data_IF_979411197434
#
_entry.id   IF_979411197434
#
_cell.length_a   1.000
_cell.length_b   1.000
_cell.length_c   1.000
_cell.angle_alpha   90.00
_cell.angle_beta   90.00
_cell.angle_gamma   90.00
#
_symmetry.space_group_name_H-M   'P 1'
#
loop_
_entity.id
_entity.type
_entity.pdbx_description
1 polymer ?
#
# COMPACT_ATOMS: atom_id res chain seq x y z
N UNK A 1 -14.79 27.13 6.38
CA UNK A 1 -13.85 25.66 5.75
C UNK A 1 -12.70 26.61 5.08
N UNK A 2 -12.37 27.67 4.53
CA UNK A 2 -11.49 28.53 4.14
C UNK A 2 -10.44 29.01 5.35
N UNK A 3 -11.14 29.24 6.13
CA UNK A 3 -9.87 29.49 7.38
C UNK A 3 -9.17 28.71 7.91
N UNK A 4 -9.08 27.41 7.57
CA UNK A 4 -8.09 26.77 7.62
C UNK A 4 -6.86 26.51 7.09
N UNK A 5 -5.76 26.36 7.95
CA UNK A 5 -4.60 26.44 7.28
C UNK A 5 -4.11 24.38 7.19
N UNK A 6 -3.24 24.76 6.52
CA UNK A 6 -2.72 23.04 5.51
C UNK A 6 -1.88 22.14 7.27
N UNK A 7 -1.66 23.10 8.03
CA UNK A 7 -1.13 22.65 9.62
C UNK A 7 -2.02 22.27 10.53
N UNK A 8 -3.65 23.34 10.14
CA UNK A 8 -4.32 22.59 11.24
C UNK A 8 -4.75 21.72 10.58
N UNK A 9 -5.14 21.20 8.91
CA UNK A 9 -5.65 19.71 8.59
C UNK A 9 -4.54 18.95 9.09
N UNK A 10 -3.48 18.79 8.89
CA UNK A 10 -2.61 18.15 9.18
C UNK A 10 -2.68 17.53 10.30
N UNK A 11 -2.84 18.58 11.48
CA UNK A 11 -2.91 18.04 13.29
C UNK A 11 -3.99 17.36 13.25
N UNK A 12 -5.45 17.61 12.86
CA UNK A 12 -6.84 16.76 13.20
C UNK A 12 -6.81 15.84 11.90
N UNK A 13 -5.92 15.81 10.81
CA UNK A 13 -6.46 14.24 10.29
C UNK A 13 -5.61 13.34 11.15
N UNK A 14 -4.48 13.75 11.53
CA UNK A 14 -3.64 12.54 12.16
C UNK A 14 -4.17 11.86 13.60
N UNK A 15 -5.51 12.47 13.78
CA UNK A 15 -6.08 12.13 14.95
C UNK A 15 -6.96 10.53 14.61
N UNK A 16 -7.26 10.96 13.08
CA UNK A 16 -7.72 9.37 12.53
C UNK A 16 -6.76 8.47 12.57
N UNK A 17 -7.41 7.15 13.22
CA UNK A 17 -6.74 5.79 13.02
C UNK A 17 -6.54 5.45 12.24
N UNK A 18 -5.52 5.08 11.54
CA UNK A 18 -5.10 4.53 10.50
C UNK A 18 -4.30 3.40 10.53
N UNK A 19 -4.45 1.96 10.11
CA UNK A 19 -3.63 1.20 10.32
C UNK A 19 -2.52 1.22 8.85
N UNK A 20 -1.12 0.54 9.70
CA UNK A 20 -0.25 0.70 8.31
C UNK A 20 0.02 -0.85 7.51
N UNK A 21 0.22 -1.00 6.44
CA UNK A 21 0.03 -1.95 5.73
C UNK A 21 1.37 -2.00 4.64
N UNK A 22 1.64 -3.54 4.32
CA UNK A 22 2.52 -3.07 3.27
C UNK A 22 1.79 -3.41 1.78
N UNK A 23 2.41 -2.34 0.36
CA UNK A 23 1.50 -2.86 -0.61
C UNK A 23 2.58 -3.65 -1.14
N UNK A 24 2.21 -4.52 -1.61
CA UNK A 24 2.80 -5.87 -2.85
C UNK A 24 2.28 -5.27 -4.37
N UNK A 25 3.66 -5.19 -4.90
CA UNK A 25 3.52 -4.91 -6.67
C UNK A 25 4.17 -5.64 -7.26
N UNK A 26 3.72 -5.55 -8.65
CA UNK A 26 4.30 -6.16 -9.47
C UNK A 26 3.83 -5.86 -11.22
N UNK A 27 4.65 -5.75 -11.79
CA UNK A 27 4.57 -5.59 -13.34
C UNK A 27 5.71 -5.84 -14.18
N UNK A 28 5.62 -6.50 -15.13
CA UNK A 28 6.53 -6.69 -16.11
C UNK A 28 8.25 -7.58 -16.03
N UNK A 29 7.44 -7.76 -14.74
CA UNK A 29 8.83 -8.70 -14.07
C UNK A 29 9.66 -7.23 -13.04
N UNK A 30 8.93 -6.34 -12.30
CA UNK A 30 9.73 -5.52 -11.28
C UNK A 30 8.67 -5.61 -10.14
N UNK A 31 9.44 -5.65 -9.28
CA UNK A 31 8.31 -6.13 -7.86
C UNK A 31 8.88 -5.32 -7.01
N UNK A 32 7.38 -4.47 -5.94
CA UNK A 32 7.82 -3.57 -5.42
C UNK A 32 6.86 -3.95 -4.22
N UNK A 33 7.66 -3.39 -2.64
CA UNK A 33 6.58 -3.09 -1.78
C UNK A 33 6.83 -1.56 -1.49
N UNK A 34 5.89 -1.49 -0.39
CA UNK A 34 5.33 0.13 -0.59
C UNK A 34 4.39 0.14 1.29
N UNK A 35 5.10 0.86 1.79
CA UNK A 35 4.22 1.26 3.29
C UNK A 35 3.24 2.35 2.95
N UNK A 36 1.86 1.98 3.29
CA UNK A 36 0.61 2.57 3.20
C UNK A 36 0.13 2.94 4.39
N UNK A 37 -0.40 3.78 4.67
CA UNK A 37 -1.80 3.70 6.09
C UNK A 37 -3.07 4.37 5.31
N UNK A 38 -2.91 4.72 4.41
CA UNK A 38 -4.49 5.24 3.78
C UNK A 38 -5.36 3.62 3.28
N UNK A 39 -6.05 3.24 3.78
CA UNK A 39 -6.11 1.40 4.29
C UNK A 39 -7.88 1.61 4.68
N UNK A 40 -8.74 1.07 4.22
CA UNK A 40 -9.99 1.06 4.80
C UNK A 40 -10.34 -0.03 3.97
N UNK A 41 -11.78 -0.65 4.97
CA UNK A 41 -13.03 -1.42 4.72
C UNK A 41 -13.78 -0.45 4.07
N UNK A 42 -14.52 -1.12 2.54
CA UNK A 42 -15.32 0.46 2.43
C UNK A 42 -16.68 -0.55 2.27
N UNK A 43 -16.81 -1.91 2.23
CA UNK A 43 -17.96 -2.80 2.06
C UNK A 43 -17.31 -4.24 2.08
N UNK A 44 -18.08 -4.61 2.88
CA UNK A 44 -18.52 -5.84 3.65
C UNK A 44 -19.15 -7.17 2.15
N UNK A 45 -19.83 -6.75 1.40
CA UNK A 45 -20.28 -7.50 0.36
C UNK A 45 -21.05 -6.96 -0.58
N UNK A 46 -20.00 -6.94 -1.78
CA UNK A 46 -18.80 -7.61 -1.92
C UNK A 46 -17.95 -6.68 -0.90
N UNK A 47 -17.11 -7.60 -0.37
CA UNK A 47 -15.71 -6.90 0.21
C UNK A 47 -15.09 -6.33 -0.74
N UNK A 48 -15.12 -5.18 0.04
CA UNK A 48 -13.95 -4.18 -0.77
C UNK A 48 -13.21 -3.57 0.00
N UNK A 49 -11.85 -3.06 -0.29
CA UNK A 49 -10.91 -2.32 0.58
C UNK A 49 -10.78 -1.05 -0.71
N UNK A 50 -10.38 0.40 0.14
CA UNK A 50 -10.07 1.20 -0.32
C UNK A 50 -8.56 1.01 0.27
N UNK A 51 -7.84 2.03 -1.22
CA UNK A 51 -6.47 2.09 -0.66
C UNK A 51 -6.28 3.33 -1.21
N UNK A 52 -5.45 4.20 -0.94
CA UNK A 52 -4.92 5.50 -1.21
C UNK A 52 -3.80 5.42 -1.69
N UNK A 53 -3.00 5.55 -2.66
CA UNK A 53 -1.81 5.74 -3.22
C UNK A 53 -1.34 6.92 -4.03
N UNK A 54 -0.41 7.37 -3.60
CA UNK A 54 0.42 8.55 -4.14
C UNK A 54 0.63 8.30 -5.80
N UNK A 55 0.58 9.20 -6.67
CA UNK A 55 0.53 9.02 -7.88
C UNK A 55 1.85 9.70 -8.78
N UNK A 56 2.50 9.77 -7.80
CA UNK A 56 3.99 9.65 -7.94
C UNK A 56 4.89 8.22 -7.42
N UNK A 57 4.30 7.26 -7.09
CA UNK A 57 4.91 6.47 -6.17
C UNK A 57 5.17 5.18 -7.63
N UNK A 58 6.28 4.30 -6.83
CA UNK A 58 6.79 3.57 -8.20
C UNK A 58 5.40 2.19 -8.02
N UNK A 59 4.94 2.22 -6.68
CA UNK A 59 3.39 1.45 -6.34
C UNK A 59 2.70 1.39 -7.70
N UNK A 60 2.16 3.16 -7.45
CA UNK A 60 1.09 3.20 -8.90
C UNK A 60 1.53 2.96 -9.62
N UNK A 61 2.50 3.17 -10.01
CA UNK A 61 2.89 3.14 -11.92
C UNK A 61 3.05 1.46 -11.90
N UNK A 62 3.15 0.61 -10.71
CA UNK A 62 3.04 -0.86 -10.85
C UNK A 62 1.46 -1.40 -11.43
N UNK A 63 0.75 -0.88 -10.11
CA UNK A 63 -0.47 -1.01 -10.12
C UNK A 63 -1.27 -0.43 -11.82
N UNK A 64 -0.85 0.49 -11.97
CA UNK A 64 -1.18 0.85 -13.17
C UNK A 64 -1.29 -0.16 -14.51
N UNK A 65 -0.49 -0.89 -14.39
CA UNK A 65 -0.13 -1.97 -15.07
C UNK A 65 -0.37 -3.73 -14.87
N UNK A 66 -0.89 -3.83 -14.05
CA UNK A 66 -1.48 -4.58 -13.38
C UNK A 66 -2.80 -4.96 -12.74
N UNK A 67 -3.36 -5.30 -12.82
CA UNK A 67 -5.13 -6.25 -12.12
C UNK A 67 -4.67 -6.52 -10.57
N UNK A 68 -3.48 -6.83 -10.06
CA UNK A 68 -3.81 -7.50 -8.68
C UNK A 68 -2.61 -6.95 -8.37
N UNK A 69 -2.87 -6.76 -6.34
CA UNK A 69 -1.37 -6.21 -5.93
C UNK A 69 -2.06 -6.94 -4.33
N UNK A 70 -1.22 -6.42 -3.71
CA UNK A 70 -1.65 -7.19 -2.53
C UNK A 70 -1.60 -6.10 -1.00
N UNK A 71 -2.26 -7.10 -0.10
CA UNK A 71 -1.84 -5.85 1.04
C UNK A 71 -1.36 -6.64 2.07
N UNK A 72 -0.42 -6.44 3.09
CA UNK A 72 0.22 -7.24 3.45
C UNK A 72 0.02 -6.99 5.37
N UNK A 73 -0.43 -7.06 6.48
CA UNK A 73 -0.66 -6.43 7.87
C UNK A 73 0.38 -7.49 8.72
N UNK A 74 1.08 -6.76 9.27
CA UNK A 74 2.27 -7.26 10.46
C UNK A 74 1.74 -6.98 12.03
N UNK A 75 2.37 -7.79 12.77
CA UNK A 75 1.91 -7.63 14.13
C UNK A 75 2.71 -6.54 14.65
N UNK A 76 2.14 -5.88 15.66
CA UNK A 76 2.07 -4.27 16.24
C UNK A 76 4.08 -4.71 16.66
N UNK A 77 4.43 -5.86 16.72
CA UNK A 77 5.92 -6.16 17.55
C UNK A 77 6.92 -5.96 15.72
N UNK A 78 6.06 -6.07 14.84
CA UNK A 78 7.03 -6.12 13.19
C UNK A 78 7.24 -4.80 12.70
N UNK A 79 7.45 -3.51 13.49
CA UNK A 79 7.24 -2.29 13.21
C UNK A 79 8.54 -2.12 11.86
N UNK A 80 9.74 -2.54 12.14
CA UNK A 80 10.96 -1.85 11.54
C UNK A 80 10.70 -2.41 9.98
N UNK A 81 9.53 -3.40 9.47
CA UNK A 81 9.35 -3.66 8.28
C UNK A 81 8.84 -2.15 7.38
N UNK A 82 7.88 -1.34 8.62
CA UNK A 82 7.36 0.14 7.50
C UNK A 82 8.77 0.99 7.21
N UNK A 83 10.04 1.12 8.19
CA UNK A 83 10.73 1.42 7.79
C UNK A 83 11.88 0.90 6.09
N UNK A 84 12.03 -0.22 6.06
CA UNK A 84 12.22 -1.02 5.03
C UNK A 84 11.93 0.03 3.37
N UNK A 85 10.51 -0.26 3.62
CA UNK A 85 9.66 0.28 2.32
C UNK A 85 8.66 1.31 2.56
N UNK A 86 9.88 2.66 3.07
CA UNK A 86 9.46 3.64 2.69
C UNK A 86 9.99 4.75 1.62
N UNK A 87 10.63 3.43 0.67
CA UNK A 87 11.48 3.75 -0.23
C UNK A 87 11.40 2.88 -1.50
N UNK A 88 11.22 2.85 -2.50
CA UNK A 88 11.31 1.69 -3.58
C UNK A 88 11.94 0.37 -3.40
N UNK A 89 11.61 -0.44 -3.33
CA UNK A 89 12.19 -1.48 -3.01
C UNK A 89 13.25 -2.60 -3.92
N UNK A 90 14.09 -3.29 -3.75
CA UNK A 90 15.10 -4.15 -4.17
C UNK A 90 14.62 -5.18 -4.19
N UNK A 91 14.55 -5.86 -5.27
CA UNK A 91 14.43 -7.70 -5.28
C UNK A 91 15.40 -8.55 -5.64
N UNK A 92 15.61 -8.90 -4.88
CA UNK A 92 16.68 -10.76 -4.94
C UNK A 92 15.40 -11.55 -5.13
N UNK A 93 16.31 -12.68 -5.91
CA UNK A 93 15.30 -13.84 -5.82
C UNK A 93 14.55 -14.45 -4.24
N UNK A 94 13.27 -14.00 -4.19
CA UNK A 94 12.75 -14.73 -2.98
C UNK A 94 12.82 -13.48 -2.44
N UNK A 95 13.07 -12.13 -2.08
CA UNK A 95 13.17 -11.47 -0.93
C UNK A 95 13.13 -10.11 -1.56
N UNK A 96 12.05 -8.94 -0.85
CA UNK A 96 12.45 -7.46 -0.99
C UNK A 96 12.68 -6.91 0.36
N UNK A 97 13.72 -6.03 -0.01
CA UNK A 97 14.79 -5.46 0.84
C UNK A 97 14.82 -6.32 1.73
N UNK A 98 15.67 -7.57 1.70
CA UNK A 98 16.00 -8.73 2.51
C UNK A 98 14.82 -9.14 3.43
N UNK A 99 13.45 -8.96 3.14
CA UNK A 99 12.20 -9.73 3.41
C UNK A 99 11.87 -10.82 2.82
N UNK A 100 11.97 -11.54 3.35
CA UNK A 100 11.23 -13.29 2.40
C UNK A 100 9.85 -12.49 2.03
N UNK A 101 9.68 -13.13 0.86
CA UNK A 101 8.16 -13.57 0.04
C UNK A 101 8.32 -14.49 -0.82
N UNK A 102 6.82 -14.70 -0.96
CA UNK A 102 6.50 -15.48 -1.77
C UNK A 102 5.69 -14.29 -2.86
N UNK A 103 5.77 -15.47 -4.05
CA UNK A 103 4.60 -14.75 -5.24
C UNK A 103 2.87 -15.12 -5.67
N UNK A 104 2.36 -14.89 -5.55
CA UNK A 104 0.89 -15.67 -5.57
C UNK A 104 1.33 -16.50 -7.01
N UNK A 105 0.08 -16.80 -7.34
CA UNK A 105 0.22 -17.11 -9.14
C UNK A 105 -0.01 -16.06 -10.00
N UNK A 106 -0.36 -14.81 -9.18
CA UNK A 106 -0.39 -13.99 -10.40
C UNK A 106 0.99 -13.03 -10.41
N UNK A 107 1.99 -13.70 -9.66
CA UNK A 107 3.37 -13.19 -9.37
C UNK A 107 3.46 -11.19 -8.95
N UNK A 108 2.50 -11.88 -7.81
CA UNK A 108 2.24 -10.54 -7.23
C UNK A 108 2.57 -10.80 -5.86
N UNK A 109 3.97 -10.19 -4.98
CA UNK A 109 4.28 -10.38 -4.06
C UNK A 109 3.64 -10.74 -2.47
N UNK A 110 3.61 -11.18 -1.65
CA UNK A 110 3.40 -11.67 -0.39
C UNK A 110 4.14 -11.67 0.81
N UNK A 111 4.18 -10.97 2.00
CA UNK A 111 5.61 -10.82 2.69
C UNK A 111 5.49 -12.70 4.11
N UNK A 112 6.08 -13.23 3.68
CA UNK A 112 6.38 -14.55 4.54
C UNK A 112 5.92 -14.21 5.93
N UNK A 113 6.66 -12.87 6.08
CA UNK A 113 6.24 -12.97 7.90
C UNK A 113 4.77 -11.93 8.25
N UNK A 114 3.95 -11.88 6.80
CA UNK A 114 2.79 -10.81 7.58
C UNK A 114 1.97 -11.98 8.21
N UNK A 115 1.33 -11.45 9.31
CA UNK A 115 0.01 -11.80 10.00
C UNK A 115 -1.31 -11.80 8.99
N UNK A 116 -1.46 -11.32 8.25
CA UNK A 116 -2.73 -11.88 7.29
C UNK A 116 -2.16 -10.90 6.13
N UNK A 117 -2.59 -11.57 4.87
CA UNK A 117 -2.25 -10.57 3.34
C UNK A 117 -3.44 -10.94 2.84
N UNK A 118 -3.88 -10.34 1.45
CA UNK A 118 -4.69 -10.07 0.69
C UNK A 118 -4.55 -9.73 -0.33
N UNK A 119 -4.41 -10.81 -1.45
CA UNK A 119 -4.50 -10.67 -2.78
C UNK A 119 -5.94 -9.55 -3.65
N UNK A 120 -5.63 -8.75 -3.91
CA UNK A 120 -6.90 -7.72 -4.70
C UNK A 120 -6.59 -7.64 -6.11
N UNK A 121 -7.77 -7.64 -6.34
CA UNK A 121 -8.30 -6.84 -7.91
C UNK A 121 -8.37 -5.61 -7.88
N UNK A 122 -7.91 -4.85 -8.23
CA UNK A 122 -8.33 -3.64 -8.99
C UNK A 122 -9.51 -3.36 -9.31
N UNK A 123 -11.55 -2.96 -8.61
CA UNK A 123 -11.97 -3.10 -9.29
C UNK A 123 -12.47 -1.62 -9.84
N UNK A 124 -12.03 -0.36 -8.96
CA UNK A 124 -12.32 1.25 -9.27
C UNK A 124 -11.08 1.87 -9.21
N UNK A 125 -10.96 2.14 -9.88
CA UNK A 125 -9.54 3.78 -10.22
C UNK A 125 -10.33 4.93 -9.60
N UNK A 126 -9.98 6.03 -8.96
CA UNK A 126 -10.39 7.12 -8.70
C UNK A 126 -9.31 7.98 -8.28
N UNK A 127 -9.64 9.21 -9.96
CA UNK A 127 -8.24 9.83 -9.73
C UNK A 127 -8.48 11.14 -9.46
N UNK A 128 -8.20 11.55 -7.81
CA UNK A 128 -8.38 13.12 -7.30
C UNK A 128 -7.41 13.69 -7.67
N UNK A 129 -7.43 14.60 -8.63
CA UNK A 129 -6.47 15.45 -9.61
C UNK A 129 -5.42 16.03 -8.29
N UNK A 130 -5.31 16.28 -7.29
CA UNK A 130 -4.46 16.67 -6.16
C UNK A 130 -2.97 15.37 -6.70
N UNK A 131 -4.10 14.17 -6.40
CA UNK A 131 -2.90 13.00 -6.41
C UNK A 131 -2.23 12.57 -5.34
N UNK A 132 -2.21 13.21 -4.14
CA UNK A 132 -1.54 13.17 -2.57
C UNK A 132 -2.22 13.62 -1.63
N UNK A 133 -2.19 13.01 -0.80
CA UNK A 133 -2.84 13.75 0.75
C UNK A 133 -1.83 15.24 1.02
N UNK A 134 -2.19 16.20 0.48
CA UNK A 134 -1.79 17.14 0.85
C UNK A 134 -2.65 18.21 1.60
N UNK A 135 -3.94 17.88 1.08
CA UNK A 135 -4.96 18.54 1.73
C UNK A 135 -5.18 19.53 2.65
#
# INVERSE_FOLDING_TARGET
MSDLTPEDINVSTWKIPSPLGIIGSHADGEFNGMTASWITQVSMEPALIGVGIDNKSVTFNLMNQSEYFTLNMFSPDYTKVFVKFSKPAEYTEGFLNKEPIFLTKNNVPIFQNATVWFELKTSQKIDFEIGRAHV
#
